data_IF_913816637512
#
_entry.id   IF_913816637512
#
_cell.length_a   1.000
_cell.length_b   1.000
_cell.length_c   1.000
_cell.angle_alpha   90.00
_cell.angle_beta   90.00
_cell.angle_gamma   90.00
#
_symmetry.space_group_name_H-M   'P 1'
#
loop_
_entity.id
_entity.type
_entity.pdbx_description
1 polymer ?
#
# COMPACT_ATOMS: atom_id res chain seq x y z
N UNK A 1 10.92 10.48 -1.59
CA UNK A 1 10.99 9.74 0.06
C UNK A 1 12.39 9.27 0.06
N UNK A 2 12.65 8.11 -0.70
CA UNK A 2 13.95 6.95 -0.56
C UNK A 2 15.85 8.29 -0.21
N UNK A 3 15.59 9.19 -1.69
CA UNK A 3 16.50 10.26 -2.23
C UNK A 3 16.15 11.54 -0.89
N UNK A 4 15.51 11.87 -0.35
CA UNK A 4 15.27 12.66 1.04
C UNK A 4 16.22 11.96 1.66
N UNK A 5 15.41 11.19 2.24
CA UNK A 5 16.20 10.51 3.64
C UNK A 5 17.60 9.77 3.33
N UNK A 6 18.02 9.71 2.21
CA UNK A 6 19.63 9.41 2.19
C UNK A 6 20.64 11.11 2.19
N UNK A 7 19.78 12.14 1.73
CA UNK A 7 20.46 13.06 1.60
C UNK A 7 20.45 13.53 3.27
N UNK A 8 19.82 12.94 3.99
CA UNK A 8 19.73 12.88 5.69
C UNK A 8 20.63 12.16 6.38
N UNK A 9 21.36 11.36 5.13
CA UNK A 9 22.45 10.75 6.15
C UNK A 9 21.91 8.91 6.26
N UNK A 10 20.64 8.88 6.23
CA UNK A 10 19.87 7.37 6.43
C UNK A 10 20.20 6.85 5.69
N UNK A 11 21.18 5.25 5.72
CA UNK A 11 20.70 4.35 4.69
C UNK A 11 18.99 3.92 4.19
N UNK A 12 19.40 3.62 3.20
CA UNK A 12 17.76 3.29 3.07
C UNK A 12 17.95 1.89 1.46
N UNK A 13 16.77 0.92 2.02
CA UNK A 13 16.99 -0.29 1.01
C UNK A 13 15.45 -0.37 0.71
N UNK A 14 15.57 -0.03 -0.91
CA UNK A 14 14.34 -0.66 -1.25
C UNK A 14 14.20 -1.99 -1.95
N UNK A 15 13.09 -2.37 -1.45
CA UNK A 15 12.82 -3.80 -2.02
C UNK A 15 11.78 -3.52 -2.91
N UNK A 16 12.21 -4.29 -4.41
CA UNK A 16 11.30 -4.86 -5.57
C UNK A 16 11.06 -6.27 -5.79
N UNK A 17 10.64 -6.00 -6.92
CA UNK A 17 11.07 -7.20 -7.80
C UNK A 17 11.86 -7.30 -9.19
N UNK A 18 12.37 -8.39 -10.04
CA UNK A 18 13.28 -8.11 -10.70
C UNK A 18 12.91 -7.12 -12.24
N UNK A 19 11.16 -6.81 -12.48
CA UNK A 19 11.13 -6.06 -13.64
C UNK A 19 10.97 -4.75 -13.00
N UNK A 20 10.14 -4.67 -12.03
CA UNK A 20 10.08 -3.56 -11.66
C UNK A 20 11.66 -3.08 -11.62
N UNK A 21 12.28 -3.39 -11.30
CA UNK A 21 13.84 -2.65 -10.86
C UNK A 21 14.49 -2.45 -12.08
N UNK A 22 14.22 -3.07 -13.58
CA UNK A 22 14.45 -3.10 -15.09
C UNK A 22 13.45 -1.78 -15.37
N UNK A 23 12.34 -1.63 -15.01
CA UNK A 23 11.75 -0.11 -15.22
C UNK A 23 12.07 0.97 -15.05
N UNK A 24 12.65 0.70 -13.37
CA UNK A 24 13.31 2.16 -12.96
C UNK A 24 14.59 2.19 -12.60
N UNK A 25 15.18 1.19 -14.10
CA UNK A 25 16.57 1.56 -13.94
C UNK A 25 17.50 2.85 -14.16
N UNK A 26 16.82 3.74 -14.59
CA UNK A 26 17.49 5.19 -14.86
C UNK A 26 17.12 5.73 -13.25
N UNK A 27 16.42 5.60 -12.18
CA UNK A 27 16.42 5.81 -10.95
C UNK A 27 17.70 5.29 -10.09
N UNK A 28 17.83 3.98 -10.39
CA UNK A 28 18.97 2.64 -10.00
C UNK A 28 20.52 3.67 -10.44
N UNK A 29 20.72 3.89 -11.69
CA UNK A 29 21.77 4.72 -11.86
C UNK A 29 22.25 5.69 -11.69
N UNK A 30 21.06 6.60 -11.37
CA UNK A 30 21.17 7.64 -10.56
C UNK A 30 21.57 7.45 -9.60
N UNK A 31 20.80 7.14 -8.70
CA UNK A 31 21.44 6.50 -6.62
C UNK A 31 22.75 6.32 -6.86
N UNK A 32 23.59 5.15 -7.90
CA UNK A 32 24.71 4.64 -8.34
C UNK A 32 25.77 5.96 -8.62
N UNK A 33 25.25 6.69 -9.71
CA UNK A 33 26.37 7.83 -10.39
C UNK A 33 26.62 8.93 -9.38
N UNK A 34 25.42 9.12 -8.52
CA UNK A 34 25.41 10.13 -6.88
C UNK A 34 25.76 9.67 -5.72
N UNK A 35 26.49 8.44 -5.73
CA UNK A 35 26.75 7.84 -4.45
C UNK A 35 25.92 7.90 -3.24
N UNK A 36 24.50 7.67 -3.52
CA UNK A 36 23.13 7.82 -2.54
C UNK A 36 23.68 6.59 -2.13
N UNK A 37 22.94 6.84 -0.35
CA UNK A 37 23.04 5.79 0.61
C UNK A 37 21.64 4.75 0.40
N UNK A 38 21.52 4.15 -1.15
CA UNK A 38 20.40 4.05 -1.05
C UNK A 38 20.66 2.60 -1.73
N UNK A 39 20.08 1.17 -0.94
CA UNK A 39 20.44 0.00 -1.86
C UNK A 39 19.41 -0.59 -2.51
N UNK A 40 19.12 -1.65 -3.49
CA UNK A 40 18.01 -2.22 -3.82
C UNK A 40 18.10 -3.81 -3.85
N UNK A 41 17.20 -4.21 -3.57
CA UNK A 41 16.76 -5.83 -3.15
C UNK A 41 15.89 -5.90 -3.43
N UNK A 42 16.01 -7.63 -4.61
CA UNK A 42 15.44 -7.44 -5.52
C UNK A 42 14.73 -8.95 -5.15
N UNK A 43 13.60 -9.03 -4.88
CA UNK A 43 12.89 -10.89 -4.59
C UNK A 43 12.33 -11.26 -6.26
N UNK A 44 12.45 -12.49 -6.83
CA UNK A 44 11.61 -13.36 -7.75
C UNK A 44 10.44 -13.01 -7.32
N UNK A 45 9.37 -12.54 -8.33
CA UNK A 45 8.01 -12.35 -8.04
C UNK A 45 7.11 -13.43 -8.32
N UNK A 46 6.41 -14.45 -7.08
CA UNK A 46 5.96 -15.94 -7.51
C UNK A 46 4.84 -15.79 -8.26
N UNK A 47 5.35 -15.55 -9.94
CA UNK A 47 3.64 -15.43 -11.14
C UNK A 47 3.44 -16.97 -10.86
N UNK A 48 4.02 -17.93 -10.87
CA UNK A 48 3.63 -18.73 -11.13
C UNK A 48 2.50 -20.02 -10.29
N UNK A 49 3.11 -19.28 -9.23
CA UNK A 49 2.96 -20.46 -7.54
C UNK A 49 1.58 -20.02 -7.63
N UNK A 50 1.09 -18.93 -8.15
CA UNK A 50 -0.68 -18.44 -8.09
C UNK A 50 -1.38 -18.56 -9.67
N UNK A 51 -0.87 -18.96 -10.05
CA UNK A 51 -0.93 -18.91 -11.89
C UNK A 51 -1.53 -17.54 -12.39
N UNK A 52 -0.63 -16.89 -11.99
CA UNK A 52 -0.40 -15.34 -12.88
C UNK A 52 0.59 -15.50 -14.09
N UNK A 53 0.48 -14.84 -15.11
CA UNK A 53 1.19 -14.55 -16.53
C UNK A 53 2.76 -14.37 -16.08
N UNK A 54 3.75 -15.04 -16.49
CA UNK A 54 4.97 -14.63 -16.29
C UNK A 54 5.35 -13.20 -16.69
N UNK A 55 5.90 -12.26 -15.94
CA UNK A 55 5.80 -11.01 -16.66
C UNK A 55 4.66 -9.98 -15.66
N UNK A 56 3.78 -10.40 -14.58
CA UNK A 56 2.95 -9.67 -14.25
C UNK A 56 3.63 -9.48 -12.75
N UNK A 57 4.42 -8.28 -12.53
CA UNK A 57 5.06 -7.88 -11.43
C UNK A 57 4.80 -6.63 -10.92
N UNK A 58 3.93 -5.94 -12.24
CA UNK A 58 2.90 -5.00 -11.48
C UNK A 58 1.94 -5.14 -11.60
N UNK A 59 1.00 -4.14 -11.11
CA UNK A 59 -0.46 -4.09 -11.52
C UNK A 59 -1.00 -4.02 -12.52
N UNK A 60 -0.14 -2.34 -12.82
CA UNK A 60 -0.70 -1.88 -14.19
C UNK A 60 -0.52 -2.78 -15.72
N UNK A 61 0.43 -4.11 -15.26
CA UNK A 61 0.48 -4.84 -16.23
C UNK A 61 -0.41 -6.14 -16.48
N UNK A 62 -1.14 -5.93 -15.33
CA UNK A 62 -1.52 -7.61 -15.52
C UNK A 62 -2.85 -7.13 -16.71
N UNK A 63 -2.95 -8.18 -17.41
CA UNK A 63 -3.67 -8.31 -18.40
C UNK A 63 -5.33 -8.31 -18.39
N UNK A 64 -5.71 -8.20 -17.01
CA UNK A 64 -7.20 -8.13 -16.86
C UNK A 64 -7.39 -7.80 -14.96
N UNK A 65 -8.26 -7.16 -14.77
CA UNK A 65 -8.25 -6.77 -12.90
C UNK A 65 -8.91 -8.14 -12.41
N UNK A 66 -9.50 -9.02 -12.93
CA UNK A 66 -9.53 -10.02 -12.42
C UNK A 66 -8.57 -11.17 -11.85
N UNK A 67 -7.40 -10.75 -12.27
CA UNK A 67 -6.27 -11.47 -11.75
C UNK A 67 -6.04 -10.64 -10.50
N UNK A 68 -6.49 -9.60 -10.21
CA UNK A 68 -5.68 -9.03 -8.75
C UNK A 68 -5.34 -9.44 -7.54
N UNK A 69 -6.49 -10.94 -7.19
CA UNK A 69 -6.02 -11.51 -6.18
C UNK A 69 -5.00 -12.59 -6.14
N UNK A 70 -4.70 -12.75 -7.39
CA UNK A 70 -3.60 -13.82 -7.61
C UNK A 70 -2.57 -12.75 -7.31
N UNK A 71 -2.25 -11.45 -7.79
CA UNK A 71 -1.59 -10.93 -7.46
C UNK A 71 -1.39 -10.56 -5.84
N UNK A 72 -2.23 -10.10 -5.63
CA UNK A 72 -2.03 -10.05 -4.15
C UNK A 72 -1.63 -11.07 -3.63
N UNK A 73 -2.32 -12.67 -3.68
CA UNK A 73 -1.76 -13.76 -3.18
C UNK A 73 -0.04 -13.35 -3.22
N UNK A 74 0.81 -13.59 -4.69
CA UNK A 74 1.94 -13.66 -4.88
C UNK A 74 2.55 -12.19 -4.26
N UNK A 75 2.23 -11.11 -4.01
CA UNK A 75 2.48 -10.08 -3.17
C UNK A 75 2.64 -10.33 -1.31
N UNK A 76 1.92 -11.76 -1.30
CA UNK A 76 2.01 -11.38 0.00
C UNK A 76 3.20 -12.65 0.07
N UNK A 77 3.50 -13.66 -0.61
CA UNK A 77 4.59 -14.39 -0.84
C UNK A 77 5.94 -13.79 -0.79
N UNK A 78 6.33 -12.40 -0.77
CA UNK A 78 7.08 -11.90 -0.64
C UNK A 78 7.91 -11.84 0.92
N UNK A 79 6.39 -12.09 2.16
CA UNK A 79 6.33 -11.66 3.17
C UNK A 79 8.06 -13.34 3.51
N UNK A 80 8.19 -14.03 3.18
CA UNK A 80 8.88 -15.27 3.28
C UNK A 80 10.49 -15.01 2.68
N UNK A 81 10.88 -14.60 1.46
CA UNK A 81 11.83 -13.65 1.59
C UNK A 81 12.48 -12.44 1.72
N UNK A 82 12.02 -11.89 2.00
CA UNK A 82 12.03 -10.44 3.21
C UNK A 82 12.27 -10.95 4.70
N UNK A 83 11.92 -11.92 5.53
CA UNK A 83 11.87 -12.08 6.83
C UNK A 83 13.16 -13.15 6.37
N UNK A 84 13.73 -14.20 5.72
CA UNK A 84 14.92 -14.81 5.31
C UNK A 84 15.80 -13.90 5.26
N UNK A 85 15.58 -12.83 4.54
CA UNK A 85 17.21 -11.65 4.20
C UNK A 85 17.18 -10.97 5.90
N UNK A 86 16.23 -10.45 6.35
CA UNK A 86 16.47 -10.07 7.37
C UNK A 86 17.06 -10.73 8.42
N UNK A 87 16.53 -11.90 8.37
CA UNK A 87 17.26 -13.07 9.60
C UNK A 87 18.77 -13.44 9.35
N UNK A 88 19.20 -13.45 7.66
CA UNK A 88 20.55 -13.11 7.30
C UNK A 88 21.76 -12.16 8.08
N UNK A 89 20.52 -10.81 7.85
CA UNK A 89 21.33 -9.68 8.37
C UNK A 89 20.46 -9.14 9.83
N UNK A 90 21.28 -10.04 10.72
CA UNK A 90 20.39 -9.66 12.10
C UNK A 90 21.72 -9.32 12.82
N UNK A 91 22.70 -8.69 12.06
CA UNK A 91 23.43 -7.96 13.03
C UNK A 91 23.35 -6.35 12.82
N UNK A 92 22.60 -6.38 11.74
CA UNK A 92 22.12 -4.63 10.83
C UNK A 92 20.77 -4.86 10.53
N UNK A 93 19.81 -5.18 11.18
CA UNK A 93 18.45 -5.23 11.34
C UNK A 93 18.43 -3.26 10.96
N UNK A 94 17.31 -3.08 10.08
CA UNK A 94 16.84 -1.49 9.59
C UNK A 94 16.10 -0.72 10.96
N UNK A 95 16.54 -0.17 11.23
CA UNK A 95 15.75 0.61 12.10
C UNK A 95 14.25 0.79 11.93
N UNK A 96 14.04 0.73 11.05
CA UNK A 96 12.13 0.79 10.45
C UNK A 96 11.83 0.53 9.40
N UNK A 97 10.28 0.26 8.89
CA UNK A 97 9.85 -0.79 7.66
C UNK A 97 8.95 0.52 7.28
N UNK A 98 9.46 0.94 5.83
CA UNK A 98 8.30 2.04 5.35
C UNK A 98 7.81 1.32 4.55
N UNK A 99 6.19 0.66 4.51
CA UNK A 99 5.04 -0.13 3.62
C UNK A 99 4.19 0.93 3.46
N UNK A 100 3.37 0.86 1.92
CA UNK A 100 2.07 0.56 1.72
C UNK A 100 1.00 -0.26 2.33
N UNK A 101 -0.26 0.35 3.27
CA UNK A 101 -1.31 -0.60 3.07
C UNK A 101 -1.54 -2.10 2.41
N UNK A 102 -1.18 -1.90 0.63
CA UNK A 102 -1.50 -2.92 0.03
C UNK A 102 -0.70 -4.01 0.24
N UNK A 103 0.51 -3.85 1.33
CA UNK A 103 1.68 -5.03 1.48
C UNK A 103 1.15 -5.35 3.17
N UNK A 104 0.27 -5.04 3.62
CA UNK A 104 -0.09 -5.55 5.28
C UNK A 104 0.42 -6.51 6.24
N UNK A 105 1.53 -7.56 5.13
CA UNK A 105 1.74 -8.52 5.59
C UNK A 105 3.24 -8.04 6.38
N UNK A 106 3.71 -6.76 5.99
CA UNK A 106 4.58 -6.06 6.44
C UNK A 106 4.51 -6.06 8.05
N UNK A 107 3.14 -5.64 8.33
CA UNK A 107 3.21 -5.97 10.06
C UNK A 107 3.76 -7.09 10.64
N UNK A 108 3.67 -8.15 10.24
CA UNK A 108 4.05 -9.32 10.22
C UNK A 108 5.61 -9.67 10.78
N UNK A 109 5.61 -9.08 9.67
CA UNK A 109 7.35 -8.69 9.86
C UNK A 109 8.08 -7.94 10.80
N UNK A 110 7.20 -6.62 10.59
CA UNK A 110 7.47 -5.27 11.72
C UNK A 110 7.50 -6.16 13.22
N UNK A 111 6.59 -7.03 13.07
CA UNK A 111 6.53 -7.86 14.79
C UNK A 111 7.50 -8.24 14.97
N UNK A 112 7.51 -9.85 14.36
CA UNK A 112 8.40 -10.87 14.30
C UNK A 112 10.02 -10.20 14.98
N UNK A 113 10.26 -9.11 14.22
CA UNK A 113 11.59 -8.68 14.13
C UNK A 113 11.96 -7.48 15.21
N UNK A 114 11.10 -7.19 16.04
CA UNK A 114 10.71 -5.94 16.66
C UNK A 114 11.27 -4.76 15.92
N UNK A 115 10.78 -4.52 14.81
CA UNK A 115 10.98 -3.13 13.88
C UNK A 115 9.91 -2.09 13.78
N UNK A 116 9.94 -0.96 13.93
CA UNK A 116 8.71 0.12 14.02
C UNK A 116 8.27 -0.10 12.79
N UNK A 117 7.35 -0.15 11.81
CA UNK A 117 6.36 0.50 10.82
C UNK A 117 6.07 1.34 10.61
N UNK A 118 5.96 2.55 9.27
CA UNK A 118 5.59 3.34 9.17
C UNK A 118 4.45 3.36 7.75
N UNK A 119 3.57 3.50 7.83
CA UNK A 119 2.99 3.57 6.56
C UNK A 119 2.94 4.41 5.73
N UNK A 120 3.24 4.76 4.15
CA UNK A 120 3.42 5.32 3.46
C UNK A 120 1.84 5.45 2.24
N UNK A 121 1.21 6.69 2.55
CA UNK A 121 0.26 7.07 1.69
C UNK A 121 0.61 7.88 0.62
N UNK A 122 0.85 7.65 -0.62
CA UNK A 122 0.23 8.44 -1.59
C UNK A 122 -0.73 8.89 -1.90
N UNK A 123 -2.04 8.75 -1.56
CA UNK A 123 -2.88 9.63 -1.76
C UNK A 123 -2.93 10.88 -0.84
N UNK A 124 -4.33 11.80 -1.28
CA UNK A 124 -3.97 13.10 -0.41
C UNK A 124 -5.14 12.51 1.27
N UNK A 125 -4.96 13.54 2.09
CA UNK A 125 -5.31 13.24 3.20
C UNK A 125 -6.51 13.21 3.64
N UNK A 126 -7.41 13.96 2.41
CA UNK A 126 -8.80 14.55 2.09
C UNK A 126 -9.24 12.69 1.74
N UNK A 127 -8.46 12.04 0.92
CA UNK A 127 -9.28 10.48 0.59
C UNK A 127 -9.31 9.43 1.48
N UNK A 128 -7.94 9.81 2.66
CA UNK A 128 -7.90 8.88 4.09
C UNK A 128 -8.66 9.00 4.51
N UNK A 129 -8.83 10.50 4.87
CA UNK A 129 -10.59 10.54 5.60
C UNK A 129 -11.38 10.63 5.26
N UNK A 130 -11.97 10.70 4.12
CA UNK A 130 -13.06 10.20 3.35
C UNK A 130 -12.94 8.74 3.80
N UNK A 131 -12.11 8.02 3.63
CA UNK A 131 -11.95 6.32 3.63
C UNK A 131 -12.76 5.87 4.89
N UNK A 132 -11.98 6.89 6.05
CA UNK A 132 -12.34 6.70 7.07
C UNK A 132 -13.89 6.53 7.73
N UNK A 133 -14.35 8.18 7.21
CA UNK A 133 -15.88 8.62 8.08
C UNK A 133 -16.56 7.49 6.68
N UNK A 134 -16.53 6.83 5.60
CA UNK A 134 -17.28 5.88 5.22
C UNK A 134 -17.22 4.61 6.11
N UNK A 135 -16.11 4.34 6.91
CA UNK A 135 -16.20 2.94 7.72
C UNK A 135 -16.98 3.37 9.02
N UNK A 136 -17.23 4.62 9.67
CA UNK A 136 -17.34 4.80 10.76
C UNK A 136 -18.77 5.15 10.93
N UNK A 137 -19.38 5.56 9.69
CA UNK A 137 -20.65 6.20 9.56
C UNK A 137 -21.63 4.79 9.08
N UNK A 138 -21.71 3.84 9.76
CA UNK A 138 -22.07 2.77 9.32
C UNK A 138 -23.89 2.92 8.76
N UNK A 139 -24.11 2.74 7.55
CA UNK A 139 -25.57 3.22 7.15
C UNK A 139 -25.29 4.14 5.82
N UNK A 140 -24.13 4.29 5.35
CA UNK A 140 -23.66 5.62 4.64
C UNK A 140 -24.45 4.77 3.10
N UNK A 141 -23.83 3.79 3.53
CA UNK A 141 -24.70 2.60 2.02
C UNK A 141 -26.05 2.52 1.72
N UNK A 142 -26.87 2.63 2.68
CA UNK A 142 -28.28 2.86 2.82
C UNK A 142 -28.63 3.77 2.44
N UNK A 143 -28.21 5.03 2.64
CA UNK A 143 -28.65 6.57 1.94
C UNK A 143 -28.39 6.62 0.79
N UNK A 144 -26.73 5.74 0.36
CA UNK A 144 -27.01 5.60 -1.21
C UNK A 144 -27.89 4.74 -1.55
N UNK A 145 -28.72 5.39 -2.57
CA UNK A 145 -30.36 4.99 -3.18
C UNK A 145 -29.43 4.26 -4.14
N UNK A 146 -30.12 3.74 -5.43
CA UNK A 146 -29.96 3.16 -6.33
C UNK A 146 -29.63 3.91 -7.83
N UNK A 147 -29.69 5.10 -7.11
CA UNK A 147 -29.82 6.44 -8.52
C UNK A 147 -28.19 7.43 -7.90
N UNK A 148 -28.47 8.37 -8.88
CA UNK A 148 -27.60 9.27 -9.12
C UNK A 148 -27.78 10.65 -7.56
N UNK A 149 -28.33 10.77 -6.75
CA UNK A 149 -28.58 11.04 -5.80
C UNK A 149 -27.30 11.33 -4.89
N UNK A 150 -27.30 12.74 -4.90
CA UNK A 150 -26.33 13.05 -3.83
C UNK A 150 -26.24 12.37 -2.38
N UNK A 151 -25.38 12.33 -1.62
CA UNK A 151 -24.92 11.94 -0.70
C UNK A 151 -24.13 12.73 0.17
N UNK A 152 -24.03 13.76 1.45
CA UNK A 152 -23.06 14.56 1.98
C UNK A 152 -22.32 13.67 3.12
N UNK A 153 -20.82 13.62 2.68
CA UNK A 153 -20.46 12.55 3.78
C UNK A 153 -19.81 13.20 4.99
N UNK A 154 -20.34 12.57 6.50
CA UNK A 154 -20.60 13.84 7.45
C UNK A 154 -18.98 13.51 7.83
N UNK A 155 -18.84 14.34 8.82
CA UNK A 155 -17.38 14.37 9.64
C UNK A 155 -16.24 15.59 8.94
N UNK A 156 -16.70 15.68 8.00
CA UNK A 156 -15.17 17.11 7.25
C UNK A 156 -15.97 18.36 7.80
N UNK A 157 -14.84 18.85 6.87
CA UNK A 157 -15.23 20.69 7.68
C UNK A 157 -15.75 21.18 6.71
N UNK A 158 -16.06 20.85 5.32
CA UNK A 158 -16.64 21.17 4.35
C UNK A 158 -17.91 20.29 4.00
N UNK A 159 -18.87 20.34 3.30
CA UNK A 159 -19.66 19.75 2.94
C UNK A 159 -19.79 19.00 1.98
N UNK A 160 -19.01 18.02 1.50
CA UNK A 160 -18.57 17.15 0.34
C UNK A 160 -19.68 16.21 0.43
N UNK A 161 -20.33 16.18 -1.17
CA UNK A 161 -21.45 15.07 -1.80
C UNK A 161 -20.64 14.16 -2.22
N UNK A 162 -21.47 13.11 -2.18
CA UNK A 162 -21.32 11.40 -3.19
C UNK A 162 -21.99 11.09 -3.95
N UNK A 163 -22.32 11.20 -5.40
CA UNK A 163 -23.44 10.01 -5.16
C UNK A 163 -22.78 8.16 -5.16
N UNK A 164 -23.53 7.26 -5.40
CA UNK A 164 -23.56 6.13 -5.58
C UNK A 164 -22.49 5.78 -6.06
N UNK A 165 -22.44 6.13 -7.62
CA UNK A 165 -21.05 6.00 -8.81
C UNK A 165 -20.18 6.31 -8.57
N UNK A 166 -20.03 7.60 -7.75
CA UNK A 166 -18.26 8.29 -6.95
C UNK A 166 -18.18 7.58 -5.67
N UNK A 167 -19.19 6.88 -4.73
CA UNK A 167 -18.58 6.43 -4.26
C UNK A 167 -18.26 4.57 -4.47
N UNK A 168 -18.77 4.02 -5.41
CA UNK A 168 -18.55 2.64 -5.92
C UNK A 168 -17.14 2.90 -6.79
N UNK A 169 -15.65 4.07 -6.16
CA UNK A 169 -14.69 3.67 -6.41
C UNK A 169 -14.17 2.38 -5.51
N UNK A 170 -14.85 2.30 -5.18
CA UNK A 170 -14.87 0.85 -3.84
C UNK A 170 -15.46 -0.30 -4.57
N UNK A 171 -16.36 -0.41 -5.40
CA UNK A 171 -17.33 -1.53 -5.72
C UNK A 171 -17.02 -2.38 -5.99
N UNK A 172 -15.55 -2.39 -6.38
CA UNK A 172 -14.83 -4.04 -6.19
C UNK A 172 -15.12 -5.07 -4.77
N UNK A 173 -16.04 -4.05 -3.60
CA UNK A 173 -15.90 -4.30 -2.43
C UNK A 173 -17.45 -5.02 -2.00
N UNK A 174 -18.58 -4.59 -3.54
CA UNK A 174 -19.66 -5.35 -3.46
C UNK A 174 -20.19 -6.25 -4.16
N UNK A 175 -19.85 -6.61 -5.80
CA UNK A 175 -19.71 -7.58 -6.52
C UNK A 175 -18.74 -8.44 -6.42
N UNK A 176 -18.87 -8.47 -5.22
CA UNK A 176 -17.83 -9.76 -4.43
C UNK A 176 -18.37 -10.28 -2.77
N UNK A 177 -19.55 -10.64 -2.70
CA UNK A 177 -20.08 -10.95 -2.04
C UNK A 177 -19.29 -12.51 -1.18
N UNK A 178 -17.95 -12.45 -1.39
CA UNK A 178 -17.20 -13.41 -1.27
C UNK A 178 -16.98 -13.01 0.92
N UNK A 179 -16.69 -13.49 1.38
CA UNK A 179 -16.19 -13.71 2.85
C UNK A 179 -14.15 -13.45 2.43
N UNK A 180 -14.11 -13.93 1.74
CA UNK A 180 -12.12 -13.48 1.18
C UNK A 180 -12.19 -12.09 0.79
N UNK A 181 -12.94 -11.36 -0.28
CA UNK A 181 -12.66 -9.54 0.12
C UNK A 181 -13.11 -9.13 1.38
N UNK A 182 -14.09 -9.34 1.81
CA UNK A 182 -14.24 -8.76 3.44
C UNK A 182 -13.00 -8.73 4.41
N UNK A 183 -12.75 -10.33 4.63
CA UNK A 183 -11.42 -10.54 5.30
C UNK A 183 -10.61 -9.88 4.74
N UNK A 184 -9.91 -9.81 3.34
CA UNK A 184 -8.92 -8.92 3.20
C UNK A 184 -8.76 -7.27 3.39
N UNK A 185 -10.01 -6.72 3.15
CA UNK A 185 -10.22 -5.46 3.99
C UNK A 185 -9.94 -5.38 5.30
N UNK A 186 -10.47 -6.30 5.94
CA UNK A 186 -10.34 -6.41 7.52
C UNK A 186 -8.75 -6.32 7.89
N UNK A 187 -8.36 -7.41 7.43
CA UNK A 187 -6.81 -7.54 7.76
C UNK A 187 -6.03 -6.25 7.11
N UNK A 188 -6.61 -5.06 6.27
CA UNK A 188 -5.47 -4.05 5.72
C UNK A 188 -6.05 -2.72 6.96
N UNK A 189 -7.19 -2.95 7.33
CA UNK A 189 -7.59 -1.81 8.68
C UNK A 189 -7.07 -2.00 9.44
N UNK A 190 -6.54 -3.82 10.02
CA UNK A 190 -5.98 -4.20 11.13
C UNK A 190 -4.31 -4.08 11.05
N UNK A 191 -4.12 -4.39 10.45
CA UNK A 191 -2.69 -3.98 9.80
C UNK A 191 -2.24 -1.76 9.84
N UNK A 192 -3.16 -1.43 9.38
CA UNK A 192 -3.60 0.25 8.99
C UNK A 192 -3.09 0.21 11.04
N UNK A 193 -4.14 0.35 11.82
CA UNK A 193 -3.94 0.53 13.29
C UNK A 193 -2.73 -0.19 14.11
N UNK A 194 -2.03 -1.16 13.43
CA UNK A 194 -1.27 -1.81 13.87
C UNK A 194 0.52 -0.96 13.68
N UNK A 195 0.50 0.32 12.79
CA UNK A 195 1.62 1.17 12.42
C UNK A 195 1.81 1.65 12.87
N UNK A 196 3.39 1.97 13.92
CA UNK A 196 3.76 3.08 14.52
C UNK A 196 4.04 4.78 14.26
N UNK A 197 3.22 4.74 12.86
CA UNK A 197 3.16 5.79 12.60
C UNK A 197 2.74 5.99 10.81
N UNK A 198 2.42 7.48 10.57
CA UNK A 198 2.33 7.61 9.14
C UNK A 198 2.87 8.50 8.25
N UNK A 199 3.30 7.96 7.14
CA UNK A 199 3.95 9.28 5.93
C UNK A 199 3.02 9.67 4.94
N UNK A 200 2.66 10.78 4.89
CA UNK A 200 1.93 11.33 3.63
C UNK A 200 2.87 12.05 2.79
N UNK A 201 2.41 12.22 1.59
CA UNK A 201 2.79 12.60 0.82
C UNK A 201 1.96 13.67 -0.04
N UNK A 202 1.80 14.44 1.18
CA UNK A 202 1.31 16.12 1.07
C UNK A 202 2.17 16.92 2.00
N UNK A 203 1.79 18.27 1.77
CA UNK A 203 2.08 19.38 2.89
C UNK A 203 0.97 20.07 3.47
N UNK A 204 1.68 20.63 4.44
CA UNK A 204 0.10 21.62 5.51
C UNK A 204 -0.72 22.47 4.87
N UNK A 205 0.11 23.34 3.87
CA UNK A 205 -0.58 24.34 3.36
C UNK A 205 -1.74 23.91 2.36
N UNK A 206 -1.50 22.58 1.45
CA UNK A 206 -2.20 21.80 0.86
C UNK A 206 -3.69 21.52 1.22
N UNK A 207 -4.13 20.96 2.47
CA UNK A 207 -4.71 20.49 3.00
C UNK A 207 -5.04 20.81 4.71
N UNK A 208 -4.48 22.23 5.27
CA UNK A 208 -5.14 22.66 6.16
C UNK A 208 -6.13 22.53 7.02
N UNK A 209 -7.22 21.72 6.23
CA UNK A 209 -8.59 21.85 7.00
C UNK A 209 -8.89 20.43 6.93
#
# INVERSE_FOLDING_TARGET
MAKVLAHHGQQVTIVMTPLNAARWNSIIDYAVKFDLNINFLTFPFPCEEVALPIGCENIDTLPSLDLADKFRQASCMLQGPLEKWLQESAESLPSCIISSQQFRWTSDVAVKFDIPRVLFHTIACFTILCGHNRGCYRGLEKLLGTGFEPVSLPGLPDEIEFNKAQALLSESEKQRSDDLSNQYYTKIRESERSADGMLLNTFEDMEAE
#
